data_IF_514168887333
#
_entry.id   IF_514168887333
#
_cell.length_a   1.000
_cell.length_b   1.000
_cell.length_c   1.000
_cell.angle_alpha   90.00
_cell.angle_beta   90.00
_cell.angle_gamma   90.00
#
_symmetry.space_group_name_H-M   'P 1'
#
loop_
_entity.id
_entity.type
_entity.pdbx_description
1 polymer ?
#
# COMPACT_ATOMS: atom_id res chain seq x y z
N UNK A 1 14.12 -11.06 13.81
CA UNK A 1 15.23 -11.55 12.60
C UNK A 1 16.52 -11.34 12.88
N UNK A 2 17.35 -11.70 12.02
CA UNK A 2 19.15 -11.60 12.51
C UNK A 2 19.15 -10.88 11.34
N UNK A 3 18.85 -11.07 9.79
CA UNK A 3 19.50 -10.05 8.81
C UNK A 3 18.57 -9.19 8.24
N UNK A 4 17.21 -9.91 8.01
CA UNK A 4 16.77 -8.64 8.00
C UNK A 4 16.21 -7.35 9.12
N UNK A 5 16.25 -5.90 8.84
CA UNK A 5 16.08 -4.73 9.86
C UNK A 5 15.05 -4.12 8.52
N UNK A 6 14.14 -3.60 9.80
CA UNK A 6 13.48 -2.48 9.33
C UNK A 6 12.97 -1.35 10.20
N UNK A 7 12.79 -0.38 9.56
CA UNK A 7 12.70 1.20 10.36
C UNK A 7 11.10 1.11 9.80
N UNK A 8 10.79 1.72 10.72
CA UNK A 8 9.32 2.74 10.66
C UNK A 8 9.23 3.89 10.42
N UNK A 9 9.78 4.66 9.30
CA UNK A 9 9.90 6.03 8.52
C UNK A 9 9.18 6.70 9.10
N UNK A 10 7.54 6.78 9.06
CA UNK A 10 6.32 7.47 9.18
C UNK A 10 5.06 6.78 8.59
N UNK A 11 4.16 6.98 9.39
CA UNK A 11 2.95 6.09 9.78
C UNK A 11 1.75 7.48 10.46
N UNK A 12 0.44 6.52 9.86
CA UNK A 12 -0.70 7.70 10.65
C UNK A 12 -0.89 7.81 11.96
N UNK A 13 -0.50 6.74 12.73
CA UNK A 13 -0.08 6.56 14.48
C UNK A 13 0.84 7.79 14.38
N UNK A 14 1.57 8.58 13.63
CA UNK A 14 2.54 9.36 13.87
C UNK A 14 2.11 11.11 13.19
N UNK A 15 0.59 10.99 12.96
CA UNK A 15 0.22 12.20 12.74
C UNK A 15 0.25 12.83 11.22
N UNK A 16 1.05 12.03 10.15
CA UNK A 16 0.19 12.36 8.66
C UNK A 16 0.33 10.71 8.31
N UNK A 17 -0.64 10.79 7.14
CA UNK A 17 -0.55 9.56 6.23
C UNK A 17 0.71 9.34 5.57
N UNK A 18 1.21 8.42 6.23
CA UNK A 18 2.23 7.46 5.13
C UNK A 18 2.29 5.97 5.86
N UNK A 19 3.00 5.29 5.17
CA UNK A 19 3.22 3.44 5.06
C UNK A 19 4.52 3.73 5.04
N UNK A 20 5.84 4.28 5.15
CA UNK A 20 6.71 5.00 4.68
C UNK A 20 7.59 4.12 5.50
N UNK A 21 8.20 2.70 5.06
CA UNK A 21 9.57 1.89 5.71
C UNK A 21 10.63 1.93 4.59
N UNK A 22 11.48 1.82 5.54
CA UNK A 22 12.75 1.44 5.35
C UNK A 22 13.36 0.06 6.02
N UNK A 23 13.65 -0.95 4.32
CA UNK A 23 13.93 -2.26 5.15
C UNK A 23 15.35 -2.58 4.58
N UNK A 24 16.07 -2.97 5.60
CA UNK A 24 17.64 -3.07 5.11
C UNK A 24 17.69 -4.49 5.47
N UNK A 25 19.00 -5.22 4.12
CA UNK A 25 19.44 -6.67 4.14
C UNK A 25 20.57 -6.45 4.03
N UNK A 26 21.65 -7.94 4.24
CA UNK A 26 22.79 -7.29 3.95
C UNK A 26 23.33 -6.66 2.51
N UNK A 27 22.64 -7.08 1.88
CA UNK A 27 22.40 -6.79 -0.08
C UNK A 27 21.73 -5.69 -0.41
N UNK A 28 20.94 -5.22 -0.20
CA UNK A 28 20.54 -3.98 -0.44
C UNK A 28 19.89 -3.39 0.72
N UNK A 29 19.26 -2.25 0.47
CA UNK A 29 18.93 -0.99 1.46
C UNK A 29 17.35 -0.87 0.61
N UNK A 30 16.30 -0.83 1.07
CA UNK A 30 15.15 -0.53 -0.30
C UNK A 30 14.14 0.44 0.59
N UNK A 31 13.75 1.59 0.08
CA UNK A 31 12.73 2.49 1.07
C UNK A 31 10.93 1.85 0.20
N UNK A 32 9.93 1.32 1.11
CA UNK A 32 8.97 1.65 0.86
C UNK A 32 7.86 2.41 0.78
N UNK A 33 7.26 3.51 -0.20
CA UNK A 33 6.14 3.74 0.03
C UNK A 33 6.71 5.50 0.79
N UNK A 34 8.26 6.25 -0.07
CA UNK A 34 8.24 7.45 0.38
C UNK A 34 7.60 8.47 0.08
N UNK A 35 6.20 8.15 0.69
CA UNK A 35 5.10 9.33 0.53
C UNK A 35 4.59 9.52 1.96
N UNK A 36 4.16 11.50 2.01
CA UNK A 36 3.31 11.75 3.30
C UNK A 36 2.17 12.58 2.76
N UNK A 37 1.69 12.54 3.55
CA UNK A 37 -0.15 13.48 3.25
C UNK A 37 -0.21 13.93 4.39
N UNK A 38 -1.27 15.40 3.91
CA UNK A 38 -2.00 15.70 5.29
C UNK A 38 -3.25 15.08 6.26
N UNK A 39 -3.57 14.76 7.10
CA UNK A 39 -4.31 14.10 7.79
C UNK A 39 -6.05 14.83 7.19
N UNK A 40 -6.59 14.22 7.04
CA UNK A 40 -8.13 14.31 6.80
C UNK A 40 -8.76 15.50 8.09
N UNK A 41 -9.91 16.30 6.93
CA UNK A 41 -9.85 17.24 7.40
C UNK A 41 -10.86 16.98 8.97
N UNK A 42 -11.39 15.70 9.46
CA UNK A 42 -12.20 14.91 10.41
C UNK A 42 -11.32 14.23 11.38
N UNK A 43 -10.18 14.43 11.40
CA UNK A 43 -8.80 13.99 11.93
C UNK A 43 -8.86 15.03 13.35
N UNK A 44 -8.80 14.27 14.13
CA UNK A 44 -8.74 15.57 15.96
C UNK A 44 -7.77 16.09 15.72
N UNK A 45 -7.79 16.87 15.32
CA UNK A 45 -6.39 17.85 15.39
C UNK A 45 -6.26 19.23 14.55
N UNK A 46 -6.10 20.58 15.23
CA UNK A 46 -6.13 21.41 14.25
C UNK A 46 -5.03 21.33 13.12
N UNK A 47 -5.38 22.32 12.30
CA UNK A 47 -4.67 22.21 10.95
C UNK A 47 -2.77 22.65 11.07
N UNK A 48 -2.69 23.63 11.84
CA UNK A 48 -1.23 23.70 12.06
C UNK A 48 -0.65 22.53 12.71
N UNK A 49 -1.34 21.90 13.53
CA UNK A 49 -0.49 20.15 14.00
C UNK A 49 -0.32 19.44 12.96
N UNK A 50 -1.59 19.09 12.08
CA UNK A 50 -1.47 18.51 10.56
C UNK A 50 -0.31 19.00 9.91
N UNK A 51 -0.27 20.03 9.88
CA UNK A 51 1.15 20.20 8.90
C UNK A 51 2.39 20.38 9.25
N UNK A 52 2.66 20.59 10.54
CA UNK A 52 3.83 20.42 11.79
C UNK A 52 4.03 19.29 11.35
N UNK A 53 3.82 18.18 11.38
CA UNK A 53 3.45 16.51 11.45
C UNK A 53 4.00 16.09 10.72
N UNK A 54 2.75 16.84 8.75
CA UNK A 54 3.17 16.59 7.73
C UNK A 54 4.95 16.52 7.47
N UNK A 55 5.21 17.89 7.79
CA UNK A 55 6.50 18.77 7.49
C UNK A 55 7.93 17.68 8.11
N UNK A 56 7.52 17.24 9.44
CA UNK A 56 7.67 15.97 10.01
C UNK A 56 8.23 14.50 8.91
N UNK A 57 7.33 14.58 8.65
CA UNK A 57 6.74 12.99 7.90
C UNK A 57 8.03 13.06 6.69
N UNK A 58 7.54 13.97 5.98
CA UNK A 58 8.74 14.73 4.96
C UNK A 58 10.40 14.78 4.66
N UNK A 59 10.64 15.68 6.18
CA UNK A 59 11.54 15.45 6.49
C UNK A 59 12.69 14.02 7.19
N UNK A 60 11.55 13.28 7.94
CA UNK A 60 11.93 11.88 8.20
C UNK A 60 11.69 11.04 6.56
N UNK A 61 11.19 10.73 5.64
CA UNK A 61 11.05 10.30 4.57
C UNK A 61 12.53 10.36 3.72
N UNK A 62 12.61 12.10 3.58
CA UNK A 62 13.86 12.37 2.60
C UNK A 62 15.14 12.11 3.46
N UNK A 63 15.45 11.86 4.79
CA UNK A 63 16.54 11.04 5.64
C UNK A 63 16.72 9.68 5.65
N UNK A 64 15.37 9.28 5.19
CA UNK A 64 15.66 8.04 4.88
C UNK A 64 16.22 7.48 3.50
N UNK A 65 15.55 8.12 2.72
CA UNK A 65 15.65 7.83 1.07
C UNK A 65 17.65 8.12 0.97
N UNK A 66 18.07 8.51 2.11
CA UNK A 66 19.72 8.49 1.82
C UNK A 66 20.22 7.60 2.03
N UNK A 67 19.75 6.67 2.47
CA UNK A 67 19.79 5.03 3.18
C UNK A 67 19.48 4.42 1.75
N UNK A 68 18.91 4.48 1.41
CA UNK A 68 18.23 3.55 0.40
C UNK A 68 19.03 3.51 -0.53
N UNK A 69 19.05 2.15 -1.33
CA UNK A 69 19.42 2.10 -2.45
C UNK A 69 18.13 1.85 -4.13
N UNK A 70 17.70 1.10 -3.20
CA UNK A 70 16.02 1.10 -4.36
C UNK A 70 14.69 1.58 -3.41
N UNK A 71 14.27 2.13 -4.37
CA UNK A 71 12.64 2.95 -3.56
C UNK A 71 11.63 2.29 -4.63
N UNK A 72 10.57 1.71 -3.48
CA UNK A 72 9.28 0.88 -4.07
C UNK A 72 8.21 2.04 -3.79
N UNK A 73 7.53 2.24 -5.19
CA UNK A 73 5.99 2.86 -5.17
C UNK A 73 4.85 2.05 -5.61
N UNK A 74 4.13 1.49 -4.51
CA UNK A 74 3.36 0.54 -4.73
C UNK A 74 1.89 0.79 -5.05
N UNK A 75 1.69 2.41 -5.06
CA UNK A 75 1.02 3.02 -6.11
C UNK A 75 0.96 4.80 -6.09
N UNK A 76 -0.10 5.18 -6.80
CA UNK A 76 -0.35 7.10 -6.91
C UNK A 76 -0.75 7.91 -6.15
N UNK A 77 -0.91 7.55 -4.71
CA UNK A 77 -1.37 8.47 -3.65
C UNK A 77 -0.14 8.96 -3.08
N UNK A 78 -0.15 9.90 -2.70
CA UNK A 78 0.48 11.06 -1.85
C UNK A 78 1.41 10.79 -0.71
N UNK A 79 0.35 10.06 -0.25
CA UNK A 79 0.85 9.31 1.13
C UNK A 79 1.75 8.04 1.12
N UNK A 80 1.68 7.57 -0.40
CA UNK A 80 2.48 6.64 -0.79
C UNK A 80 3.95 6.53 -2.29
N UNK A 81 4.25 8.01 -2.22
CA UNK A 81 4.98 8.47 -3.11
C UNK A 81 4.85 9.91 -2.95
N UNK A 82 6.28 10.92 -2.68
CA UNK A 82 6.66 12.41 -2.85
C UNK A 82 5.37 12.68 -4.03
N UNK A 83 4.83 13.84 -3.76
CA UNK A 83 5.16 15.11 -4.90
C UNK A 83 6.56 15.42 -5.36
N UNK A 84 7.43 15.01 -5.96
CA UNK A 84 8.70 14.74 -6.76
C UNK A 84 9.72 16.08 -5.70
N UNK A 85 10.64 14.75 -5.10
CA UNK A 85 11.94 15.57 -4.64
C UNK A 85 12.90 15.32 -4.76
N UNK A 86 14.05 15.71 -6.16
CA UNK A 86 15.07 15.12 -7.09
C UNK A 86 15.38 14.56 -5.92
N UNK A 87 16.18 14.63 -4.71
CA UNK A 87 16.98 14.14 -3.94
C UNK A 87 16.50 12.69 -2.97
N UNK A 88 15.37 12.47 -3.60
CA UNK A 88 14.84 10.68 -2.99
C UNK A 88 15.34 10.14 -4.00
N UNK A 89 15.11 10.59 -5.26
CA UNK A 89 15.22 9.30 -6.55
C UNK A 89 16.46 9.73 -7.16
N UNK A 90 17.49 10.55 -6.91
CA UNK A 90 19.13 10.43 -7.30
C UNK A 90 19.83 9.55 -7.06
N UNK A 91 20.47 8.77 -7.59
CA UNK A 91 20.83 7.50 -8.27
C UNK A 91 20.40 6.20 -7.60
N UNK A 92 19.16 6.45 -7.70
CA UNK A 92 18.04 5.11 -7.60
C UNK A 92 17.59 4.52 -8.34
N UNK A 93 17.38 3.18 -7.81
CA UNK A 93 16.53 2.04 -8.52
C UNK A 93 15.02 2.23 -8.11
N UNK A 94 14.08 2.68 -8.69
CA UNK A 94 12.56 2.97 -8.95
C UNK A 94 11.97 1.86 -9.17
N UNK A 95 11.43 0.70 -7.99
CA UNK A 95 10.58 -0.26 -8.64
C UNK A 95 8.81 0.42 -8.58
N UNK A 96 8.40 0.56 -9.52
CA UNK A 96 6.86 1.28 -8.93
C UNK A 96 5.82 0.73 -9.80
N UNK A 97 4.89 0.58 -9.12
CA UNK A 97 3.61 0.63 -10.02
C UNK A 97 3.20 0.87 -11.62
N UNK A 98 3.22 -0.14 -12.51
CA UNK A 98 2.85 0.25 -14.01
C UNK A 98 1.31 1.05 -14.14
N UNK A 99 2.09 2.70 -14.43
CA UNK A 99 0.83 3.51 -14.52
C UNK A 99 0.43 3.04 -15.89
N UNK A 100 0.43 2.69 -16.76
CA UNK A 100 -0.20 2.32 -17.75
C UNK A 100 -1.71 1.69 -17.91
N UNK A 101 -1.51 0.40 -16.95
CA UNK A 101 -3.08 -0.36 -16.58
C UNK A 101 -3.13 -0.34 -14.73
N UNK A 102 -4.60 -0.98 -14.61
CA UNK A 102 -4.54 -1.39 -13.02
C UNK A 102 -4.60 0.18 -12.66
N UNK A 103 -4.89 1.24 -12.98
CA UNK A 103 -4.76 2.42 -12.33
C UNK A 103 -5.86 3.36 -12.78
N UNK A 104 -6.93 4.13 -11.79
CA UNK A 104 -7.39 4.96 -12.24
C UNK A 104 -7.34 6.26 -12.57
N UNK A 105 -7.93 7.46 -12.85
CA UNK A 105 -7.40 8.79 -13.73
C UNK A 105 -6.86 9.96 -12.74
N UNK A 106 -6.96 9.37 -11.44
CA UNK A 106 -6.16 10.42 -10.63
C UNK A 106 -4.48 10.39 -10.17
N UNK A 107 -4.76 8.80 -10.57
CA UNK A 107 -3.98 8.11 -10.32
C UNK A 107 -2.44 8.41 -11.09
N UNK A 108 -3.41 7.87 -12.54
CA UNK A 108 -2.71 8.34 -13.64
C UNK A 108 -1.93 9.81 -14.00
N UNK A 109 -2.88 10.91 -13.97
CA UNK A 109 -2.36 12.17 -14.00
C UNK A 109 -1.12 12.31 -12.77
N UNK A 110 -0.78 11.69 -11.45
CA UNK A 110 0.44 11.95 -10.88
C UNK A 110 1.12 11.21 -11.67
N UNK A 111 1.12 10.22 -11.60
CA UNK A 111 2.03 8.97 -12.12
C UNK A 111 3.02 9.94 -13.44
N UNK A 112 1.80 10.56 -14.40
CA UNK A 112 2.79 11.41 -15.70
C UNK A 112 3.19 12.28 -15.10
N UNK A 113 2.79 12.79 -14.18
CA UNK A 113 3.54 14.32 -13.43
C UNK A 113 5.11 13.92 -12.53
N UNK A 114 4.96 12.64 -11.92
CA UNK A 114 5.65 11.81 -11.51
C UNK A 114 6.62 11.72 -12.42
N UNK A 115 6.59 10.60 -14.13
CA UNK A 115 7.21 10.59 -14.60
C UNK A 115 7.70 11.74 -15.60
N UNK A 116 6.92 12.64 -15.58
CA UNK A 116 7.65 13.99 -16.48
C UNK A 116 8.77 14.83 -15.61
N UNK A 117 8.65 14.75 -14.29
CA UNK A 117 9.44 15.56 -13.49
C UNK A 117 10.85 14.70 -13.33
N UNK A 118 10.46 13.41 -13.10
CA UNK A 118 12.07 12.52 -13.62
C UNK A 118 12.51 12.20 -14.90
N UNK A 119 11.96 12.78 -15.97
CA UNK A 119 12.38 13.56 -17.03
C UNK A 119 13.13 14.02 -17.38
N UNK A 120 12.49 15.61 -16.83
CA UNK A 120 13.03 16.90 -16.73
C UNK A 120 14.65 16.62 -15.70
N UNK A 121 14.30 16.12 -14.61
CA UNK A 121 15.48 15.76 -13.86
C UNK A 121 16.62 15.42 -14.21
N UNK A 122 17.03 14.07 -14.41
CA UNK A 122 17.78 13.49 -14.65
C UNK A 122 17.60 12.94 -16.20
N UNK A 123 16.76 13.08 -17.43
CA UNK A 123 16.87 12.84 -18.48
C UNK A 123 16.95 14.05 -19.43
N UNK A 124 16.67 15.24 -19.05
CA UNK A 124 17.13 16.25 -19.77
C UNK A 124 15.99 16.46 -21.10
N UNK A 125 15.07 16.13 -20.55
CA UNK A 125 14.05 15.63 -21.62
C UNK A 125 12.50 15.90 -20.88
N UNK A 126 11.33 16.10 -21.89
CA UNK A 126 10.02 16.04 -21.14
C UNK A 126 9.21 14.19 -21.62
N UNK A 127 8.39 14.07 -20.84
CA UNK A 127 7.42 12.64 -20.87
C UNK A 127 7.38 12.45 -21.94
N UNK A 128 6.22 13.32 -22.64
CA UNK A 128 5.90 13.65 -24.16
C UNK A 128 6.60 12.46 -24.95
N UNK A 129 8.13 13.46 -25.02
CA UNK A 129 9.05 12.89 -25.90
C UNK A 129 9.39 10.73 -26.05
N UNK A 130 8.94 10.50 -24.74
CA UNK A 130 9.49 9.08 -24.87
C UNK A 130 8.48 8.16 -24.55
N UNK A 131 6.58 8.88 -25.00
CA UNK A 131 5.42 8.23 -25.04
C UNK A 131 5.75 7.14 -26.00
N UNK A 132 5.50 5.97 -25.95
CA UNK A 132 5.22 5.19 -27.02
C UNK A 132 3.61 4.57 -27.59
N UNK A 133 3.50 4.18 -28.45
CA UNK A 133 2.30 3.32 -29.23
C UNK A 133 2.39 2.17 -28.76
N UNK A 134 0.77 1.50 -28.44
CA UNK A 134 0.92 -0.14 -27.41
C UNK A 134 -0.26 -0.51 -28.41
N UNK A 135 -0.04 -1.87 -28.86
CA UNK A 135 -1.29 -2.22 -29.31
C UNK A 135 -2.38 -2.44 -28.18
N UNK A 136 -3.41 -2.98 -28.24
CA UNK A 136 -4.79 -2.97 -27.89
C UNK A 136 -4.95 -4.56 -26.84
N UNK A 137 -4.85 -4.02 -25.56
CA UNK A 137 -4.65 -5.32 -24.36
C UNK A 137 -6.15 -5.89 -24.07
N UNK A 138 -6.21 -6.83 -24.19
CA UNK A 138 -7.68 -7.25 -23.53
C UNK A 138 -7.12 -7.76 -21.76
N UNK A 139 -8.12 -7.45 -21.11
CA UNK A 139 -7.98 -7.50 -19.28
C UNK A 139 -9.19 -8.57 -18.91
N UNK A 140 -8.42 -9.55 -18.25
CA UNK A 140 -9.85 -10.67 -17.80
C UNK A 140 -10.61 -9.92 -16.78
N UNK A 141 -11.58 -10.86 -16.92
CA UNK A 141 -12.23 -10.13 -14.95
C UNK A 141 -11.50 -10.51 -14.32
N UNK A 142 -11.06 -9.01 -13.27
CA UNK A 142 -10.39 -9.74 -12.22
C UNK A 142 -10.90 -10.18 -11.15
N UNK A 143 -12.35 -10.31 -11.38
CA UNK A 143 -13.06 -11.24 -10.18
C UNK A 143 -12.63 -12.49 -10.19
N UNK A 144 -12.30 -13.15 -11.04
CA UNK A 144 -11.08 -14.30 -11.49
C UNK A 144 -10.49 -14.61 -10.59
N UNK A 145 -9.97 -13.75 -10.32
CA UNK A 145 -7.94 -13.34 -9.73
C UNK A 145 -8.66 -13.88 -7.70
N UNK A 146 -10.04 -13.64 -7.78
CA UNK A 146 -10.29 -13.50 -6.38
C UNK A 146 -11.58 -14.53 -5.81
N UNK A 147 -11.47 -15.59 -6.25
CA UNK A 147 -12.52 -17.00 -6.11
C UNK A 147 -13.02 -17.03 -4.91
N UNK A 148 -12.08 -17.07 -3.69
CA UNK A 148 -12.89 -17.29 -2.35
C UNK A 148 -13.83 -16.11 -1.66
N UNK A 149 -13.34 -14.53 -2.14
CA UNK A 149 -14.54 -13.79 -1.93
C UNK A 149 -15.64 -13.67 -2.84
N UNK A 150 -15.23 -14.16 -3.82
CA UNK A 150 -16.67 -14.59 -4.87
C UNK A 150 -17.57 -15.44 -4.46
N UNK A 151 -17.15 -16.84 -3.46
CA UNK A 151 -17.85 -17.69 -2.78
C UNK A 151 -18.35 -17.40 -1.44
N UNK A 152 -18.23 -16.01 -1.14
CA UNK A 152 -18.45 -16.11 0.11
C UNK A 152 -19.68 -15.75 0.28
N UNK A 153 -21.04 -16.29 1.15
CA UNK A 153 -22.31 -15.53 1.48
C UNK A 153 -22.47 -14.96 2.11
N UNK A 154 -23.22 -13.76 1.62
CA UNK A 154 -23.77 -13.07 3.03
C UNK A 154 -25.18 -12.73 3.46
N UNK A 155 -25.82 -13.71 3.02
CA UNK A 155 -27.12 -13.83 3.50
C UNK A 155 -28.28 -12.63 1.99
N UNK A 156 -28.69 -11.91 3.03
CA UNK A 156 -29.83 -11.25 2.39
C UNK A 156 -29.00 -9.99 1.63
N UNK A 157 -27.81 -10.13 2.42
CA UNK A 157 -26.90 -9.21 1.22
C UNK A 157 -26.30 -9.56 -0.30
N UNK A 158 -26.62 -10.42 -0.75
CA UNK A 158 -25.64 -11.50 -1.71
C UNK A 158 -26.49 -10.79 -2.78
N UNK A 159 -27.94 -9.94 -2.98
CA UNK A 159 -28.69 -9.57 -3.95
C UNK A 159 -27.38 -7.96 -4.54
N UNK A 160 -27.49 -7.89 -2.95
CA UNK A 160 -26.80 -5.89 -3.19
C UNK A 160 -25.25 -6.27 -4.21
N UNK A 161 -24.53 -7.45 -3.31
CA UNK A 161 -23.24 -7.50 -3.73
C UNK A 161 -23.88 -7.72 -5.27
N UNK A 162 -23.87 -8.64 -5.39
CA UNK A 162 -24.15 -8.97 -7.03
C UNK A 162 -24.50 -7.73 -7.71
N UNK A 163 -25.25 -6.86 -7.73
CA UNK A 163 -25.40 -5.46 -8.31
C UNK A 163 -24.31 -4.23 -8.27
N UNK A 164 -23.69 -4.51 -7.29
CA UNK A 164 -22.55 -3.75 -7.03
C UNK A 164 -21.29 -4.30 -7.79
N UNK A 165 -21.04 -5.64 -7.74
CA UNK A 165 -19.98 -6.09 -8.56
C UNK A 165 -20.39 -6.17 -10.24
N UNK A 166 -21.78 -5.95 -10.76
CA UNK A 166 -22.19 -5.82 -12.22
C UNK A 166 -21.87 -4.44 -12.41
N UNK A 167 -21.93 -3.54 -10.98
CA UNK A 167 -21.84 -2.07 -11.87
C UNK A 167 -20.07 -1.82 -11.53
N UNK A 168 -19.32 -2.55 -10.80
CA UNK A 168 -18.32 -2.93 -11.31
C UNK A 168 -16.80 -3.08 -12.10
N UNK A 169 -17.65 -4.05 -12.76
CA UNK A 169 -17.14 -4.54 -13.82
C UNK A 169 -17.53 -3.55 -14.97
N UNK A 170 -18.95 -2.92 -15.19
CA UNK A 170 -18.80 -1.48 -16.14
C UNK A 170 -18.15 -0.41 -15.92
N UNK A 171 -17.75 -0.21 -14.71
CA UNK A 171 -16.63 0.43 -14.41
C UNK A 171 -15.55 0.15 -14.77
N UNK A 172 -14.93 -1.08 -14.74
CA UNK A 172 -13.70 -1.58 -15.44
C UNK A 172 -13.50 -1.80 -16.80
N UNK A 173 -14.44 -1.95 -17.09
CA UNK A 173 -14.93 -1.82 -18.77
C UNK A 173 -14.42 -0.29 -19.31
N UNK A 174 -15.14 0.09 -18.52
CA UNK A 174 -14.82 1.76 -19.15
C UNK A 174 -13.41 1.79 -18.79
N UNK A 175 -12.52 1.53 -17.90
CA UNK A 175 -10.87 1.66 -17.63
C UNK A 175 -9.97 1.12 -18.42
N UNK A 176 -10.65 -0.11 -19.23
CA UNK A 176 -9.85 -1.06 -20.08
C UNK A 176 -9.76 -0.06 -21.55
N UNK A 177 -10.99 0.62 -21.91
CA UNK A 177 -10.97 1.29 -23.07
C UNK A 177 -10.27 2.61 -22.85
N UNK A 178 -9.88 3.48 -21.42
CA UNK A 178 -8.93 4.70 -21.30
C UNK A 178 -7.97 3.51 -21.41
N UNK A 179 -7.61 2.90 -20.63
CA UNK A 179 -6.37 2.28 -20.66
C UNK A 179 -5.76 2.17 -22.12
N UNK A 180 -6.60 1.40 -23.03
CA UNK A 180 -5.86 1.01 -24.23
C UNK A 180 -5.73 2.37 -25.56
N UNK A 181 -6.53 3.47 -24.68
CA UNK A 181 -6.19 4.26 -25.47
C UNK A 181 -5.42 5.95 -25.24
N UNK A 182 -4.27 5.11 -23.91
CA UNK A 182 -3.51 5.88 -23.62
C UNK A 182 -2.20 5.87 -24.48
N UNK A 183 -1.53 6.85 -24.43
CA UNK A 183 0.02 6.26 -25.20
C UNK A 183 0.89 5.72 -24.13
N UNK A 184 1.88 4.88 -24.15
CA UNK A 184 2.61 4.40 -23.38
C UNK A 184 3.68 4.54 -22.32
N UNK A 185 3.78 5.32 -21.30
CA UNK A 185 4.65 5.32 -20.54
C UNK A 185 5.51 4.09 -20.35
N UNK A 186 7.04 4.57 -21.15
CA UNK A 186 8.27 3.55 -20.85
C UNK A 186 8.87 3.37 -19.08
N UNK A 187 9.29 2.03 -19.16
CA UNK A 187 10.54 2.23 -18.10
C UNK A 187 11.49 3.27 -18.94
N UNK A 188 11.68 3.74 -17.51
CA UNK A 188 12.85 5.10 -17.64
C UNK A 188 14.36 4.47 -17.41
N UNK A 189 15.21 4.45 -18.13
CA UNK A 189 16.68 4.03 -17.91
C UNK A 189 17.58 5.99 -17.84
N UNK A 190 18.02 6.28 -17.41
CA UNK A 190 19.08 7.35 -17.39
C UNK A 190 20.19 6.89 -16.35
N UNK A 191 20.87 7.88 -16.47
CA UNK A 191 22.81 7.32 -15.61
C UNK A 191 22.12 7.68 -14.14
N UNK A 192 21.57 8.46 -13.75
CA UNK A 192 21.31 9.21 -12.27
C UNK A 192 19.26 8.52 -11.85
N UNK A 193 18.75 7.86 -12.15
CA UNK A 193 17.86 7.17 -12.10
C UNK A 193 17.28 6.33 -13.16
N UNK A 194 17.02 5.39 -12.82
CA UNK A 194 15.96 3.90 -13.07
C UNK A 194 14.36 3.73 -12.65
N UNK A 195 13.69 3.61 -13.98
CA UNK A 195 12.29 2.85 -13.49
C UNK A 195 11.92 1.94 -14.31
N UNK A 196 11.74 0.89 -13.39
CA UNK A 196 11.08 -0.38 -13.36
C UNK A 196 9.92 -0.62 -13.02
N UNK A 197 8.96 -1.57 -14.03
CA UNK A 197 7.38 -1.42 -13.21
C UNK A 197 7.66 -2.90 -12.74
N UNK A 198 7.01 -2.74 -11.46
CA UNK A 198 6.87 -4.24 -10.53
C UNK A 198 6.17 -4.93 -10.45
N UNK A 199 4.47 -4.31 -11.01
CA UNK A 199 3.90 -5.43 -10.87
C UNK A 199 3.96 -7.32 -11.33
N UNK A 200 3.58 -8.00 -10.46
CA UNK A 200 3.50 -9.45 -10.74
C UNK A 200 5.02 -9.70 -10.80
N UNK A 201 6.08 -9.12 -10.42
CA UNK A 201 7.47 -9.09 -11.02
C UNK A 201 8.37 -9.74 -9.77
N UNK A 202 9.26 -10.53 -9.68
CA UNK A 202 10.52 -10.19 -9.16
C UNK A 202 11.78 -9.85 -9.43
N UNK A 203 12.64 -9.45 -8.10
CA UNK A 203 13.75 -8.38 -8.12
C UNK A 203 15.27 -9.51 -7.51
N UNK A 204 16.09 -9.50 -7.67
CA UNK A 204 17.33 -10.40 -7.12
C UNK A 204 18.55 -9.25 -6.93
N UNK A 205 18.86 -9.42 -5.58
CA UNK A 205 19.84 -8.44 -5.43
C UNK A 205 20.38 -9.23 -4.24
N UNK A 206 21.89 -9.69 -4.76
CA UNK A 206 22.77 -11.20 -4.07
C UNK A 206 21.97 -12.20 -3.67
N UNK A 207 21.20 -12.73 -2.35
CA UNK A 207 20.46 -13.17 -1.66
C UNK A 207 19.39 -12.67 -1.39
N UNK A 208 18.73 -11.40 -1.63
CA UNK A 208 17.42 -10.70 -0.92
C UNK A 208 16.90 -10.86 -2.36
N UNK A 209 15.61 -11.23 -2.18
CA UNK A 209 14.40 -11.58 -2.97
C UNK A 209 13.19 -10.28 -2.78
N UNK A 210 12.92 -9.71 -3.44
CA UNK A 210 12.14 -8.72 -3.57
C UNK A 210 11.09 -9.19 -4.80
N UNK A 211 9.68 -9.63 -4.23
CA UNK A 211 8.64 -9.86 -4.97
C UNK A 211 7.69 -8.75 -5.13
N UNK A 212 6.65 -8.92 -5.96
CA UNK A 212 5.76 -7.71 -6.31
C UNK A 212 4.40 -8.49 -6.31
N UNK A 213 3.09 -8.28 -5.98
CA UNK A 213 2.32 -8.62 -6.78
C UNK A 213 1.48 -8.25 -7.57
N UNK A 214 0.73 -9.50 -8.45
CA UNK A 214 -0.19 -8.88 -9.61
C UNK A 214 -0.66 -7.57 -8.97
N UNK A 215 -1.76 -6.63 -9.71
CA UNK A 215 -2.24 -5.59 -9.08
C UNK A 215 -3.44 -6.14 -8.05
N UNK A 216 -3.55 -5.42 -7.10
CA UNK A 216 -4.85 -6.05 -6.20
C UNK A 216 -5.61 -4.51 -6.07
N UNK A 217 -6.95 -5.06 -5.94
CA UNK A 217 -7.81 -3.76 -5.33
C UNK A 217 -7.08 -3.22 -3.83
N UNK A 218 -7.53 -2.13 -4.17
CA UNK A 218 -7.28 -0.86 -3.12
C UNK A 218 -8.38 -1.17 -2.03
N UNK A 219 -8.38 -2.18 -1.27
CA UNK A 219 -9.93 -2.32 -0.55
C UNK A 219 -10.78 -3.27 -0.98
N UNK A 220 -11.92 -2.96 -1.16
CA UNK A 220 -12.98 -4.00 -1.97
C UNK A 220 -12.79 -4.42 -3.20
N UNK A 221 -13.55 -5.23 -3.93
CA UNK A 221 -13.89 -5.29 -5.39
C UNK A 221 -14.25 -4.21 -5.95
N UNK A 222 -13.50 -3.85 -6.50
CA UNK A 222 -13.88 -2.62 -7.83
C UNK A 222 -13.52 -1.30 -7.18
N UNK A 223 -12.74 -0.91 -6.01
CA UNK A 223 -13.14 -0.10 -5.72
C UNK A 223 -12.65 0.91 -6.45
N UNK A 224 -13.19 2.12 -6.68
CA UNK A 224 -12.28 2.99 -7.74
C UNK A 224 -11.43 4.29 -7.22
N UNK A 225 -11.07 3.66 -5.54
CA UNK A 225 -9.47 4.16 -5.74
C UNK A 225 -8.20 3.73 -6.07
N UNK A 226 -8.58 2.78 -6.83
CA UNK A 226 -7.70 2.17 -8.21
C UNK A 226 -7.23 0.60 -7.49
N UNK A 227 -5.81 0.33 -7.78
CA UNK A 227 -4.96 -0.77 -7.41
C UNK A 227 -3.90 -0.20 -6.85
N UNK A 228 -3.72 -1.36 -6.06
CA UNK A 228 -2.22 -1.34 -5.40
C UNK A 228 -1.06 -2.56 -5.42
N UNK A 229 0.10 -2.58 -5.19
CA UNK A 229 0.92 -3.97 -5.48
C UNK A 229 1.12 -3.92 -3.72
N UNK A 230 1.35 -4.94 -3.08
CA UNK A 230 2.48 -5.27 -2.61
C UNK A 230 3.93 -5.98 -2.53
N UNK A 231 4.38 -5.97 -1.59
CA UNK A 231 5.99 -5.98 -1.65
C UNK A 231 6.15 -7.31 -0.74
N UNK A 232 7.15 -8.12 -1.19
CA UNK A 232 7.68 -9.11 0.13
C UNK A 232 9.24 -9.70 -0.08
N UNK A 233 9.41 -9.18 0.84
CA UNK A 233 11.23 -9.04 0.91
C UNK A 233 11.30 -10.15 1.70
N UNK A 234 12.33 -11.21 1.07
CA UNK A 234 12.70 -12.02 1.57
C UNK A 234 14.52 -12.83 1.43
N UNK A 235 15.25 -12.61 3.02
CA UNK A 235 16.19 -12.99 2.71
C UNK A 235 16.44 -14.59 3.53
N UNK A 236 16.92 -15.29 2.94
CA UNK A 236 17.13 -16.53 3.35
C UNK A 236 16.28 -16.97 3.91
N UNK A 237 15.60 -17.57 5.02
CA UNK A 237 14.47 -17.58 5.70
C UNK A 237 13.65 -16.79 6.52
N UNK A 238 14.34 -15.17 6.31
CA UNK A 238 13.25 -14.06 7.01
C UNK A 238 12.41 -13.49 5.72
N UNK A 239 11.57 -13.35 6.41
CA UNK A 239 10.60 -12.74 5.45
C UNK A 239 9.53 -11.60 5.78
N UNK A 240 9.74 -10.34 5.06
CA UNK A 240 8.59 -9.04 5.70
C UNK A 240 7.76 -9.09 4.78
N UNK A 241 6.65 -8.70 4.91
CA UNK A 241 5.42 -8.21 3.89
C UNK A 241 5.17 -6.89 4.05
N UNK A 242 5.03 -5.92 3.15
CA UNK A 242 4.47 -4.75 3.06
C UNK A 242 3.03 -4.40 2.40
N UNK A 243 1.80 -4.58 2.88
CA UNK A 243 0.58 -4.93 2.23
C UNK A 243 0.52 -3.51 1.19
N UNK A 244 0.67 -2.62 1.12
CA UNK A 244 0.13 -1.16 0.93
C UNK A 244 -1.45 -1.13 1.51
N UNK A 245 -2.23 -0.27 0.69
CA UNK A 245 -3.56 -0.10 1.07
C UNK A 245 -4.41 -1.57 0.76
N UNK A 246 -4.69 -3.02 1.01
CA UNK A 246 -5.44 -3.29 1.21
C UNK A 246 -6.52 -3.73 2.02
N UNK A 247 -6.42 -2.15 2.89
CA UNK A 247 -7.38 -2.44 3.92
C UNK A 247 -7.93 -3.02 4.92
N UNK A 248 -7.07 -4.05 5.12
CA UNK A 248 -6.92 -5.14 6.45
C UNK A 248 -6.84 -6.26 6.27
N UNK A 249 -6.73 -7.22 5.24
CA UNK A 249 -7.36 -7.18 3.91
C UNK A 249 -8.66 -7.63 3.95
N UNK A 250 -9.82 -7.27 3.26
CA UNK A 250 -11.25 -6.99 2.96
C UNK A 250 -11.25 -8.01 2.04
N UNK A 251 -10.44 -8.58 1.01
CA UNK A 251 -10.94 -9.57 -0.10
C UNK A 251 -10.12 -10.95 0.93
N UNK A 252 -10.98 -11.89 0.83
CA UNK A 252 -10.33 -13.07 1.16
C UNK A 252 -9.08 -13.65 0.50
N UNK A 253 -9.19 -13.96 -0.39
CA UNK A 253 -7.99 -14.06 -1.40
C UNK A 253 -6.82 -13.55 -0.77
N UNK A 254 -6.91 -12.32 -0.59
CA UNK A 254 -5.09 -11.35 0.08
C UNK A 254 -4.92 -11.81 1.21
N UNK A 255 -6.04 -12.18 2.01
CA UNK A 255 -5.98 -12.73 3.32
C UNK A 255 -5.43 -14.00 3.15
N UNK A 256 -5.46 -14.78 2.55
CA UNK A 256 -4.97 -16.22 1.95
C UNK A 256 -3.81 -16.00 1.35
N UNK A 257 -3.34 -15.21 0.48
CA UNK A 257 -1.92 -15.04 -0.27
C UNK A 257 -0.86 -14.91 0.71
N UNK A 258 -1.49 -13.75 1.91
CA UNK A 258 -0.77 -13.65 2.88
C UNK A 258 -0.28 -14.84 3.77
N UNK A 259 -0.79 -15.81 4.02
CA UNK A 259 -1.40 -17.04 4.99
C UNK A 259 0.23 -17.83 4.41
N UNK A 260 -0.08 -18.03 2.71
CA UNK A 260 0.82 -18.92 2.19
C UNK A 260 2.00 -18.06 2.04
N UNK A 261 2.33 -16.92 2.14
CA UNK A 261 3.37 -16.95 2.25
C UNK A 261 4.25 -16.64 3.61
N UNK A 262 3.63 -17.14 4.55
CA UNK A 262 3.98 -16.88 6.09
C UNK A 262 4.92 -16.23 6.47
N UNK A 263 5.14 -14.76 6.46
CA UNK A 263 5.85 -13.76 6.59
C UNK A 263 6.37 -14.04 8.47
N UNK A 264 7.51 -13.52 8.67
CA UNK A 264 7.69 -13.34 10.45
C UNK A 264 7.46 -11.76 10.64
N UNK A 265 7.14 -11.08 9.97
CA UNK A 265 6.89 -9.31 9.49
C UNK A 265 5.96 -9.33 9.05
N UNK A 266 4.63 -8.63 9.47
CA UNK A 266 3.27 -8.11 8.31
C UNK A 266 3.33 -6.55 8.50
N UNK A 267 3.77 -5.41 7.89
CA UNK A 267 2.99 -4.52 7.81
C UNK A 267 2.01 -4.38 6.93
N UNK A 268 0.88 -4.25 7.79
CA UNK A 268 -0.62 -4.28 7.27
C UNK A 268 -1.28 -2.84 7.52
N UNK A 269 -1.70 -2.63 6.83
CA UNK A 269 -2.82 -1.56 6.43
C UNK A 269 -4.58 -1.89 6.78
N UNK A 270 -4.71 -0.92 8.17
CA UNK A 270 -6.02 -1.50 8.72
C UNK A 270 -7.42 -1.10 8.29
N UNK A 271 -8.40 -1.25 7.81
CA UNK A 271 -9.82 -0.40 7.72
C UNK A 271 -9.83 0.67 8.05
N UNK A 272 -10.61 1.55 7.24
CA UNK A 272 -11.10 3.01 6.81
C UNK A 272 -11.94 3.31 7.64
N UNK A 273 -12.34 3.00 9.51
CA UNK A 273 -13.42 2.96 9.97
C UNK A 273 -14.15 4.09 10.19
N UNK A 274 -12.94 5.30 10.06
CA UNK A 274 -13.40 6.64 10.46
C UNK A 274 -14.61 6.92 9.42
N UNK A 275 -14.98 5.91 7.98
CA UNK A 275 -15.73 5.96 7.10
C UNK A 275 -17.28 5.51 7.18
N UNK A 276 -17.49 4.85 8.80
CA UNK A 276 -18.43 4.00 8.71
C UNK A 276 -19.69 5.27 9.24
N UNK A 277 -20.94 4.62 8.36
CA UNK A 277 -21.38 3.85 7.74
C UNK A 277 -20.93 4.48 6.30
N UNK A 278 -20.67 5.35 5.66
CA UNK A 278 -20.82 5.94 4.43
C UNK A 278 -19.78 5.38 3.36
N UNK A 279 -18.86 4.99 3.44
CA UNK A 279 -17.73 4.21 2.94
C UNK A 279 -17.04 2.85 2.76
N UNK A 280 -17.64 2.82 3.91
CA UNK A 280 -17.24 1.44 4.72
C UNK A 280 -18.13 1.03 5.45
N UNK A 281 -18.95 0.06 5.07
CA UNK A 281 -20.17 -0.81 5.52
C UNK A 281 -19.90 -1.75 6.57
N UNK A 282 -20.56 -2.35 7.89
CA UNK A 282 -19.69 -2.89 8.53
C UNK A 282 -20.01 -4.63 8.06
N UNK A 283 -20.23 -4.84 6.58
CA UNK A 283 -20.20 -6.37 6.13
C UNK A 283 -18.78 -6.21 6.16
N UNK A 284 -18.17 -5.26 4.94
CA UNK A 284 -16.76 -5.19 5.24
C UNK A 284 -16.45 -5.19 6.21
N UNK A 285 -16.32 -4.78 7.29
CA UNK A 285 -15.86 -4.06 8.47
C UNK A 285 -15.67 -6.07 9.14
N UNK A 286 -16.61 -6.92 8.96
CA UNK A 286 -16.29 -7.68 9.86
C UNK A 286 -15.42 -9.00 8.89
N UNK A 287 -15.58 -8.70 7.43
CA UNK A 287 -14.64 -9.68 6.24
C UNK A 287 -13.64 -9.24 6.73
N UNK A 288 -13.06 -7.76 7.11
CA UNK A 288 -11.62 -7.64 7.04
C UNK A 288 -11.06 -8.03 8.44
N UNK A 289 -12.04 -8.24 9.50
CA UNK A 289 -12.19 -8.46 11.31
C UNK A 289 -11.48 -10.18 10.82
N UNK A 290 -12.10 -10.70 10.45
CA UNK A 290 -12.63 -12.14 10.15
C UNK A 290 -11.20 -12.68 9.65
N UNK A 291 -10.98 -12.08 8.32
CA UNK A 291 -9.59 -12.10 7.45
C UNK A 291 -8.17 -11.39 8.32
N UNK A 292 -8.09 -11.17 9.20
CA UNK A 292 -7.11 -10.40 9.83
C UNK A 292 -6.69 -11.40 10.74
N UNK A 293 -7.93 -12.01 11.51
CA UNK A 293 -7.96 -12.94 12.57
C UNK A 293 -7.47 -14.40 12.03
N UNK A 294 -8.45 -14.47 10.59
CA UNK A 294 -7.36 -15.62 10.43
C UNK A 294 -5.97 -15.41 9.62
N UNK A 295 -5.43 -14.96 9.38
CA UNK A 295 -3.91 -14.34 9.56
C UNK A 295 -3.44 -14.82 10.65
N UNK A 296 -3.66 -13.85 11.51
CA UNK A 296 -3.32 -14.23 12.99
C UNK A 296 -3.65 -16.15 13.36
N UNK A 297 -4.48 -16.46 13.02
CA UNK A 297 -4.55 -18.34 13.81
C UNK A 297 -3.39 -18.79 12.38
N UNK A 298 -3.45 -18.59 11.39
CA UNK A 298 -3.63 -19.97 10.34
C UNK A 298 -1.76 -19.38 10.24
N UNK A 299 -1.31 -18.14 9.84
CA UNK A 299 0.41 -18.18 10.00
C UNK A 299 1.42 -18.77 11.18
N UNK A 300 2.07 -19.17 10.30
CA UNK A 300 3.23 -20.04 11.56
C UNK A 300 4.44 -19.50 12.36
N UNK A 301 4.96 -18.53 11.41
CA UNK A 301 6.26 -17.42 11.49
C UNK A 301 5.86 -16.35 11.85
N UNK A 302 4.65 -15.50 11.84
CA UNK A 302 4.29 -14.36 12.58
C UNK A 302 4.26 -13.92 13.76
N UNK A 303 5.52 -12.91 14.08
CA UNK A 303 5.33 -12.66 15.23
C UNK A 303 4.61 -11.27 15.19
N UNK A 304 4.67 -10.08 14.77
CA UNK A 304 4.51 -8.69 14.72
C UNK A 304 3.44 -8.56 13.05
N UNK A 305 2.68 -7.66 13.58
CA UNK A 305 2.19 -7.17 13.13
C UNK A 305 1.93 -5.82 13.11
N UNK A 306 2.36 -4.82 12.13
CA UNK A 306 2.21 -3.02 12.61
C UNK A 306 0.78 -3.08 11.78
N UNK A 307 -0.43 -2.63 12.86
CA UNK A 307 -1.35 -2.73 12.05
C UNK A 307 -1.90 -0.69 12.29
N UNK A 308 -1.76 -0.38 10.90
CA UNK A 308 -1.72 1.19 11.16
C UNK A 308 -2.61 1.67 9.85
N UNK A 309 -1.72 2.64 9.04
CA UNK A 309 -2.57 4.00 8.33
C UNK A 309 -3.85 3.97 8.71
N UNK A 310 -5.26 3.61 7.49
CA UNK A 310 -6.16 4.12 7.88
C UNK A 310 -7.18 3.92 8.85
N UNK A 311 -6.22 2.47 9.55
CA UNK A 311 -6.55 1.95 11.45
C UNK A 311 -6.97 3.69 11.95
N UNK A 312 -5.77 4.08 12.26
CA UNK A 312 -5.20 5.28 12.72
C UNK A 312 -5.97 6.64 12.56
N UNK A 313 -7.02 6.44 12.09
CA UNK A 313 -7.72 7.99 11.27
C UNK A 313 -8.81 8.24 12.63
N UNK A 314 -9.54 7.58 13.28
CA UNK A 314 -10.00 7.74 14.42
C UNK A 314 -9.59 7.32 15.66
N UNK A 315 -10.23 7.76 17.13
CA UNK A 315 -9.64 7.34 18.30
C UNK A 315 -10.15 5.81 18.91
N UNK A 316 -11.16 5.71 18.23
CA UNK A 316 -12.21 4.26 18.61
C UNK A 316 -11.36 3.27 17.76
N UNK A 317 -10.51 3.12 17.23
CA UNK A 317 -10.13 2.31 16.14
C UNK A 317 -9.95 0.60 16.82
N UNK A 318 -9.17 0.48 18.18
CA UNK A 318 -9.19 -0.25 19.00
C UNK A 318 -10.50 -0.98 19.05
N UNK A 319 -11.21 -0.47 19.71
CA UNK A 319 -12.81 -0.85 19.74
C UNK A 319 -13.50 -1.63 18.59
N UNK A 320 -12.90 -0.73 17.51
CA UNK A 320 -13.67 -1.59 16.36
C UNK A 320 -13.10 -2.58 15.98
N UNK A 321 -12.27 -3.15 15.68
CA UNK A 321 -11.43 -4.01 15.74
C UNK A 321 -10.75 -5.13 16.50
N UNK A 322 -11.34 -5.14 17.65
CA UNK A 322 -11.24 -5.42 19.17
C UNK A 322 -10.50 -7.13 18.91
N UNK A 323 -11.40 -7.56 18.29
CA UNK A 323 -11.28 -8.66 17.96
C UNK A 323 -9.76 -9.55 17.21
N UNK A 324 -9.35 -8.71 16.60
CA UNK A 324 -7.87 -8.72 15.89
C UNK A 324 -6.34 -8.75 17.30
N UNK A 325 -6.96 -7.95 18.41
CA UNK A 325 -6.06 -7.75 19.35
C UNK A 325 -6.12 -8.83 20.07
N UNK A 326 -7.51 -9.52 20.41
CA UNK A 326 -8.02 -10.34 21.12
C UNK A 326 -6.88 -11.91 21.16
N UNK A 327 -7.45 -12.15 19.33
CA UNK A 327 -6.71 -12.95 19.36
C UNK A 327 -5.52 -12.87 18.71
N UNK A 328 -4.96 -11.98 18.74
CA UNK A 328 -3.39 -11.54 18.45
C UNK A 328 -2.30 -12.13 20.35
N UNK A 329 -3.63 -11.67 21.12
CA UNK A 329 -3.20 -11.91 22.78
C UNK A 329 -3.14 -13.43 22.89
N UNK A 330 -3.98 -14.12 22.38
CA UNK A 330 -4.36 -15.77 22.51
C UNK A 330 -3.61 -16.50 21.97
N UNK A 331 -3.14 -16.29 20.76
CA UNK A 331 -2.25 -16.58 19.48
C UNK A 331 -0.53 -16.34 19.95
N UNK A 332 -0.55 -15.88 21.26
CA UNK A 332 0.54 -15.06 21.55
C UNK A 332 1.80 -13.97 20.51
N UNK A 333 0.90 -13.43 19.41
CA UNK A 333 0.97 -12.36 18.24
C UNK A 333 1.81 -11.13 18.38
N UNK A 334 2.43 -10.67 18.21
CA UNK A 334 2.36 -8.99 18.44
C UNK A 334 1.71 -8.41 17.43
N UNK A 335 0.21 -7.34 17.71
CA UNK A 335 -0.13 -6.25 16.51
C UNK A 335 -0.25 -5.22 17.83
N UNK A 336 0.41 -4.16 16.93
CA UNK A 336 1.29 -2.91 17.39
C UNK A 336 0.89 -1.63 16.02
N UNK A 337 0.28 -0.58 16.54
CA UNK A 337 0.80 0.69 15.10
C UNK A 337 2.17 0.87 15.44
N UNK A 338 2.25 1.96 14.89
CA UNK A 338 3.86 2.08 14.49
C UNK A 338 4.21 3.38 15.37
N UNK A 339 3.25 3.99 16.54
CA UNK A 339 3.78 4.86 17.14
C UNK A 339 4.19 3.59 18.65
N UNK A 340 3.20 2.64 18.66
CA UNK A 340 3.41 1.60 19.64
C UNK A 340 4.66 1.06 19.72
N UNK A 341 4.73 0.70 18.64
CA UNK A 341 6.35 0.08 18.08
C UNK A 341 7.23 0.44 18.49
N UNK A 342 7.45 2.47 18.28
CA UNK A 342 8.32 3.27 18.39
C UNK A 342 8.55 3.30 20.06
N UNK A 343 7.95 2.91 20.68
CA UNK A 343 7.60 3.56 22.24
C UNK A 343 6.68 4.78 22.27
N UNK A 344 6.09 5.09 21.24
CA UNK A 344 5.04 5.91 21.47
C UNK A 344 3.67 6.19 21.42
N UNK A 345 2.89 6.80 22.22
CA UNK A 345 1.38 6.91 22.02
C UNK A 345 1.00 6.94 20.78
N UNK A 346 -0.09 6.72 20.39
CA UNK A 346 -0.53 7.29 18.45
C UNK A 346 -1.20 8.71 18.39
N UNK A 347 -1.29 9.22 17.85
CA UNK A 347 -1.65 10.38 18.06
C UNK A 347 -2.92 11.26 18.28
N UNK A 348 -3.65 9.91 17.13
CA UNK A 348 -5.22 10.08 17.49
C UNK A 348 -5.65 10.13 18.86
N UNK A 349 -4.96 9.65 20.12
CA UNK A 349 -5.60 9.03 21.26
C UNK A 349 -4.86 10.60 21.99
N UNK A 350 -4.09 10.91 21.93
CA UNK A 350 -3.73 12.32 22.63
C UNK A 350 -4.51 13.67 22.12
N UNK A 351 -4.90 13.54 20.99
CA UNK A 351 -5.89 15.07 20.37
C UNK A 351 -7.56 15.24 20.99
N UNK A 352 -7.83 13.87 22.00
CA UNK A 352 -9.01 14.01 22.13
C UNK A 352 -9.34 14.28 23.99
N UNK A 353 -8.28 15.20 24.36
CA UNK A 353 -8.33 15.53 25.61
C UNK A 353 -8.34 17.50 25.84
#
# INVERSE_FOLDING_TARGET
MKHIRFSLVWFDSLGAKSTCTLVETPDVSILIDPGAAVMQPSFPAPLAKKLYWLRKAKKAVKKASEKAEVIVISHYHYDHFTDFDKAIYKEKLVLAKNPNEYINDSQRKRAENFYNNICTAFGKTELENLLEEKERKNYPDPLKEIPLAMSVDYGDYNARKKELLEKGRKWFQARVEKWNSYKHIPELKFEKCQIKFADGKEFKFGKTTVKFTKPLFHGIEFARVGWVIATVITYKNEKIIHTSDLQGPTIEDYAEWIIKEDPDVLILDGPSTYLIPYMLNLINLRRTIKNTVKIIEETRRLKLIIYDHHLLREPKYKERVRQVYEKAKEKEKKVLTAAEYLGKTPVVLKENH
#
